data_IF_885959791112
#
_entry.id   IF_885959791112
#
_cell.length_a   1.000
_cell.length_b   1.000
_cell.length_c   1.000
_cell.angle_alpha   90.00
_cell.angle_beta   90.00
_cell.angle_gamma   90.00
#
_symmetry.space_group_name_H-M   'P 1'
#
loop_
_entity.id
_entity.type
_entity.pdbx_description
1 polymer ?
#
# COMPACT_ATOMS: atom_id res chain seq x y z
N UNK A 1 3.30 59.63 -1.57
CA UNK A 1 3.21 58.34 -2.65
C UNK A 1 4.28 57.93 -3.29
N UNK A 2 3.80 57.06 -3.33
CA UNK A 2 4.98 55.97 -3.99
C UNK A 2 4.56 56.49 -5.98
N UNK A 3 6.18 56.29 -6.57
CA UNK A 3 5.95 56.18 -7.69
C UNK A 3 6.24 55.31 -8.49
N UNK A 4 5.88 54.96 -9.47
CA UNK A 4 6.29 54.23 -10.36
C UNK A 4 6.99 54.81 -11.75
N UNK A 5 8.16 54.37 -11.63
CA UNK A 5 9.35 54.44 -13.05
C UNK A 5 8.51 53.41 -14.09
N UNK A 6 9.36 52.41 -13.73
CA UNK A 6 9.61 51.39 -14.33
C UNK A 6 9.09 49.68 -14.08
N UNK A 7 8.44 49.08 -14.85
CA UNK A 7 7.80 47.57 -14.92
C UNK A 7 7.75 47.14 -15.70
N UNK A 8 8.08 45.98 -16.22
CA UNK A 8 7.88 45.20 -17.30
C UNK A 8 6.73 45.29 -17.74
N UNK A 9 6.27 44.95 -19.05
CA UNK A 9 5.01 45.29 -19.97
C UNK A 9 4.14 43.87 -19.42
N UNK A 10 4.86 42.63 -19.30
CA UNK A 10 4.40 41.54 -18.63
C UNK A 10 5.08 40.44 -18.37
N UNK A 11 5.06 39.21 -17.55
CA UNK A 11 5.80 38.02 -17.61
C UNK A 11 4.75 36.90 -17.23
N UNK A 12 5.50 35.94 -16.73
CA UNK A 12 4.94 34.72 -16.64
C UNK A 12 4.49 34.19 -15.27
N UNK A 13 3.36 33.72 -15.12
CA UNK A 13 2.88 33.60 -13.70
C UNK A 13 3.80 33.03 -12.30
N UNK A 14 4.08 33.36 -11.78
CA UNK A 14 5.13 32.62 -10.29
C UNK A 14 6.96 33.73 -10.97
N UNK A 15 6.78 33.83 -11.99
CA UNK A 15 7.89 34.70 -12.05
C UNK A 15 7.94 35.86 -11.13
N UNK A 16 9.12 36.09 -11.02
CA UNK A 16 9.89 37.45 -9.98
C UNK A 16 9.64 38.61 -11.23
N UNK A 17 9.05 39.94 -10.88
CA UNK A 17 9.30 41.19 -11.59
C UNK A 17 9.92 41.92 -10.43
N UNK A 18 10.70 42.71 -11.18
CA UNK A 18 11.31 44.48 -10.41
C UNK A 18 10.69 45.54 -10.95
N UNK A 19 10.08 46.23 -9.90
CA UNK A 19 8.87 47.33 -10.18
C UNK A 19 9.90 48.22 -9.52
N UNK A 20 10.22 49.40 -9.96
CA UNK A 20 11.17 50.45 -10.14
C UNK A 20 10.17 52.04 -9.68
N UNK A 21 11.17 52.70 -8.99
CA UNK A 21 10.16 53.90 -8.20
C UNK A 21 10.82 54.49 -7.51
N UNK A 22 10.13 55.50 -7.21
CA UNK A 22 10.01 56.27 -5.75
C UNK A 22 9.28 55.89 -4.51
N UNK A 23 9.77 56.52 -3.49
CA UNK A 23 9.30 55.84 -2.17
C UNK A 23 8.07 54.76 -1.84
N UNK A 24 9.34 53.77 -2.40
CA UNK A 24 8.17 52.29 -2.69
C UNK A 24 8.73 51.69 -1.56
N UNK A 25 9.11 52.09 -0.34
CA UNK A 25 9.58 51.37 1.06
C UNK A 25 7.62 51.42 1.46
N UNK A 26 7.23 52.50 1.38
CA UNK A 26 6.18 52.54 2.05
C UNK A 26 4.70 51.62 1.69
N UNK A 27 5.01 50.65 0.23
CA UNK A 27 3.57 49.70 -0.04
C UNK A 27 3.45 48.70 0.94
N UNK A 28 2.71 48.96 1.05
CA UNK A 28 1.62 47.50 1.91
C UNK A 28 1.78 46.15 0.99
N UNK A 29 1.37 46.42 0.34
CA UNK A 29 0.87 45.55 -1.23
C UNK A 29 1.01 45.88 -2.42
N UNK A 30 1.15 45.06 -3.10
CA UNK A 30 1.18 44.67 -4.84
C UNK A 30 0.10 44.00 -5.46
N UNK A 31 -1.01 44.45 -5.96
CA UNK A 31 -1.98 43.60 -6.57
C UNK A 31 -1.51 43.93 -8.13
N UNK A 32 -2.05 42.69 -8.74
CA UNK A 32 -2.69 42.66 -9.87
C UNK A 32 -3.99 42.16 -10.40
N UNK A 33 -4.38 43.13 -10.94
CA UNK A 33 -6.09 43.21 -10.41
C UNK A 33 -6.69 43.25 -9.04
N UNK A 34 -7.13 42.11 -8.57
CA UNK A 34 -7.68 41.56 -7.32
C UNK A 34 -6.92 40.90 -6.31
N UNK A 35 -5.92 40.41 -7.12
CA UNK A 35 -4.85 39.74 -6.76
C UNK A 35 -3.59 40.04 -5.89
N UNK A 36 -3.13 39.63 -4.89
CA UNK A 36 -2.12 40.59 -4.40
C UNK A 36 -1.21 38.85 -4.54
N UNK A 37 -0.24 39.94 -4.74
CA UNK A 37 1.44 39.29 -5.27
C UNK A 37 2.20 39.18 -3.92
N UNK A 38 3.14 38.14 -3.76
CA UNK A 38 4.31 37.88 -3.07
C UNK A 38 5.26 39.02 -2.95
N UNK A 39 6.02 39.88 -2.18
CA UNK A 39 7.20 40.71 -2.10
C UNK A 39 8.20 39.98 -1.53
N UNK A 40 8.97 39.51 -2.37
CA UNK A 40 10.30 39.21 -2.05
C UNK A 40 11.76 40.27 -1.43
N UNK A 41 11.11 41.26 -2.00
CA UNK A 41 12.35 42.22 -1.21
C UNK A 41 11.62 43.57 -1.98
N UNK A 42 11.55 44.61 -1.30
CA UNK A 42 11.22 46.05 -0.92
C UNK A 42 12.62 46.98 -0.24
N UNK A 43 12.65 48.07 -1.36
CA UNK A 43 13.06 49.10 -0.60
C UNK A 43 12.47 50.83 -1.36
N UNK A 44 13.40 51.49 -1.25
CA UNK A 44 12.99 52.70 -1.45
C UNK A 44 12.33 53.20 -2.76
N UNK A 45 13.50 52.34 -3.78
CA UNK A 45 13.46 52.32 -5.50
C UNK A 45 13.18 50.93 -6.14
N UNK A 46 13.01 50.05 -5.03
CA UNK A 46 12.50 49.03 -6.12
C UNK A 46 11.84 47.78 -5.05
N UNK A 47 10.81 47.32 -5.59
CA UNK A 47 10.19 46.05 -5.20
C UNK A 47 10.26 44.86 -6.08
N UNK A 48 10.60 43.61 -5.86
CA UNK A 48 10.73 42.15 -6.12
C UNK A 48 9.15 41.77 -5.74
N UNK A 49 8.14 41.45 -6.80
CA UNK A 49 6.85 40.56 -6.68
C UNK A 49 6.79 39.51 -7.53
N UNK A 50 6.17 38.66 -6.94
CA UNK A 50 5.83 37.04 -7.50
C UNK A 50 4.62 37.56 -8.01
N UNK A 51 4.94 37.32 -9.57
CA UNK A 51 3.44 37.01 -10.31
C UNK A 51 2.18 36.02 -9.89
N UNK A 52 1.21 36.78 -9.29
CA UNK A 52 0.31 36.02 -8.55
C UNK A 52 -0.49 35.48 -10.24
N UNK A 53 -1.37 34.11 -9.95
CA UNK A 53 -2.38 33.51 -10.77
C UNK A 53 -3.55 34.23 -11.12
N UNK A 54 -3.73 35.37 -12.03
CA UNK A 54 -5.16 35.95 -12.51
C UNK A 54 -5.65 35.40 -13.69
N UNK A 55 -7.42 35.49 -13.36
CA UNK A 55 -8.32 34.87 -14.65
C UNK A 55 -7.73 35.28 -16.33
N UNK A 56 -7.73 36.64 -15.97
CA UNK A 56 -7.63 37.51 -17.58
C UNK A 56 -6.49 37.40 -17.84
N UNK A 57 -6.25 37.94 -19.28
CA UNK A 57 -4.75 37.70 -19.38
C UNK A 57 -3.79 39.43 -19.73
N UNK A 58 -4.67 40.23 -19.05
CA UNK A 58 -3.95 41.18 -18.23
C UNK A 58 -4.32 41.84 -17.32
N UNK A 59 -3.74 42.24 -16.23
CA UNK A 59 -3.93 43.04 -15.22
C UNK A 59 -3.67 44.42 -15.05
N UNK A 60 -4.53 45.39 -14.29
CA UNK A 60 -3.18 46.74 -13.71
C UNK A 60 -2.60 46.19 -12.47
N UNK A 61 -1.74 46.81 -12.45
CA UNK A 61 -0.98 46.39 -11.54
C UNK A 61 -0.99 47.72 -10.22
N UNK A 62 -1.76 47.69 -9.03
CA UNK A 62 -1.94 48.58 -7.68
C UNK A 62 -1.03 48.09 -6.96
N UNK A 63 -0.16 49.76 -6.14
CA UNK A 63 0.88 49.54 -5.43
C UNK A 63 -0.49 50.32 -4.28
N UNK A 64 -0.19 49.16 -3.14
CA UNK A 64 -1.38 49.92 -2.00
C UNK A 64 0.09 50.83 -0.74
N UNK A 65 -0.71 51.87 0.00
CA UNK A 65 0.07 52.19 0.58
C UNK A 65 -0.60 53.25 1.67
N UNK A 66 -0.07 53.54 2.97
CA UNK A 66 -1.18 54.12 4.05
C UNK A 66 -0.68 55.84 3.89
N UNK A 67 -1.80 57.07 3.73
CA UNK A 67 -1.52 58.17 4.53
C UNK A 67 -2.17 58.51 5.25
N UNK A 68 -2.26 60.09 5.95
CA UNK A 68 -3.35 60.62 6.55
C UNK A 68 -4.58 60.59 6.65
N UNK A 69 -5.00 60.17 5.14
CA UNK A 69 -6.70 59.69 5.04
C UNK A 69 -6.91 58.53 5.00
N UNK A 70 -6.12 57.25 5.03
CA UNK A 70 -6.53 55.57 5.25
C UNK A 70 -5.61 55.17 3.92
N UNK A 71 -5.85 53.65 3.96
CA UNK A 71 -4.96 53.13 2.57
C UNK A 71 -5.72 53.84 1.35
N UNK A 72 -4.11 54.19 0.38
CA UNK A 72 -4.62 54.38 -1.41
C UNK A 72 -3.69 53.53 -1.99
N UNK A 73 -4.05 53.64 -3.27
CA UNK A 73 -3.27 52.67 -3.88
C UNK A 73 -2.74 53.83 -5.20
N UNK A 74 -1.99 53.69 -6.11
CA UNK A 74 -1.40 54.33 -7.12
C UNK A 74 -0.86 53.16 -8.30
N UNK A 75 -0.74 53.45 -9.33
CA UNK A 75 -0.91 52.48 -10.59
C UNK A 75 0.29 53.33 -11.54
N UNK A 76 0.44 51.84 -12.44
CA UNK A 76 2.27 52.89 -13.15
C UNK A 76 1.10 53.38 -14.56
N UNK A 77 1.86 54.28 -15.11
CA UNK A 77 1.21 54.93 -16.32
C UNK A 77 1.80 53.48 -17.38
N UNK A 78 0.63 53.65 -18.15
CA UNK A 78 0.46 52.74 -19.39
C UNK A 78 -0.74 51.71 -19.49
N UNK A 79 -0.26 50.27 -20.26
CA UNK A 79 -0.97 49.53 -20.74
C UNK A 79 -1.04 48.51 -19.59
N UNK A 80 -2.21 47.49 -19.66
CA UNK A 80 -2.67 46.74 -18.03
C UNK A 80 -1.22 46.03 -18.37
N UNK A 81 -0.70 45.34 -17.44
CA UNK A 81 0.30 44.26 -17.39
C UNK A 81 -0.09 42.98 -17.86
N UNK A 82 0.59 42.44 -18.78
CA UNK A 82 0.06 40.85 -19.41
C UNK A 82 0.59 39.92 -18.63
N UNK A 83 -0.28 39.35 -18.55
CA UNK A 83 0.07 37.75 -17.34
C UNK A 83 -0.29 36.48 -18.22
N UNK A 84 1.03 36.19 -18.87
CA UNK A 84 1.65 34.64 -19.81
C UNK A 84 1.40 33.38 -18.48
N UNK A 85 0.60 32.90 -19.26
CA UNK A 85 0.24 31.97 -18.56
C UNK A 85 0.95 30.39 -19.21
N UNK A 86 1.63 30.07 -18.55
CA UNK A 86 2.16 28.45 -18.59
C UNK A 86 1.10 27.50 -19.31
N UNK A 87 0.99 26.49 -19.99
CA UNK A 87 0.27 25.26 -19.71
C UNK A 87 0.62 24.18 -19.45
N UNK A 88 0.81 23.06 -18.53
CA UNK A 88 1.19 22.20 -18.48
C UNK A 88 1.31 20.91 -20.13
N UNK A 89 2.28 20.41 -20.05
CA UNK A 89 2.34 19.55 -21.02
C UNK A 89 2.78 17.80 -20.24
N UNK A 90 2.22 16.90 -20.73
CA UNK A 90 2.62 15.55 -20.20
C UNK A 90 3.15 14.65 -21.29
N UNK A 91 3.99 13.46 -21.59
CA UNK A 91 4.02 12.44 -21.73
C UNK A 91 3.23 11.79 -21.84
N UNK A 92 2.86 11.05 -22.27
CA UNK A 92 1.76 9.74 -22.16
C UNK A 92 1.44 8.93 -20.69
N UNK A 93 0.49 8.89 -20.18
CA UNK A 93 0.06 8.01 -19.05
C UNK A 93 0.10 6.71 -19.56
N UNK A 94 0.40 5.48 -18.62
CA UNK A 94 -0.08 4.59 -18.88
C UNK A 94 -1.37 4.13 -18.87
N UNK A 95 -2.24 3.32 -19.51
CA UNK A 95 -3.79 2.56 -19.59
C UNK A 95 -4.23 2.15 -18.28
N UNK A 96 -3.21 1.25 -17.96
CA UNK A 96 -3.12 0.79 -16.66
C UNK A 96 -2.65 1.14 -15.91
N UNK A 97 -2.58 1.07 -14.67
CA UNK A 97 -2.45 1.63 -13.01
C UNK A 97 -2.77 0.77 -12.36
N UNK A 98 -1.96 0.89 -10.88
CA UNK A 98 -1.94 -0.04 -10.00
C UNK A 98 -1.86 0.33 -8.82
N UNK A 99 -3.01 0.56 -8.06
CA UNK A 99 -3.55 1.20 -6.72
C UNK A 99 -2.09 1.27 -5.56
N UNK A 100 -1.59 2.02 -4.80
CA UNK A 100 -0.51 2.26 -4.14
C UNK A 100 0.90 2.55 -5.07
N UNK A 101 0.95 2.12 -6.72
CA UNK A 101 2.11 2.04 -7.42
C UNK A 101 2.57 3.22 -7.12
N UNK A 102 3.58 4.07 -7.80
CA UNK A 102 4.23 5.13 -8.15
C UNK A 102 4.23 5.51 -9.37
N UNK A 103 3.50 6.59 -9.85
CA UNK A 103 3.76 6.68 -11.71
C UNK A 103 4.50 8.20 -11.55
N UNK A 104 5.47 8.12 -12.89
CA UNK A 104 5.90 9.21 -12.77
C UNK A 104 5.78 9.93 -13.83
N UNK A 105 5.50 10.97 -14.33
CA UNK A 105 4.69 12.11 -15.48
C UNK A 105 5.97 12.54 -15.96
N UNK A 106 6.25 12.92 -17.09
CA UNK A 106 7.22 13.64 -17.80
C UNK A 106 6.79 14.75 -18.86
N UNK A 107 7.22 16.08 -18.37
CA UNK A 107 6.82 16.55 -19.39
C UNK A 107 7.27 18.46 -19.16
N UNK A 108 6.10 19.37 -19.25
CA UNK A 108 6.82 21.03 -18.88
C UNK A 108 5.96 21.59 -18.30
N UNK A 109 6.31 22.27 -17.37
CA UNK A 109 5.41 23.11 -16.47
C UNK A 109 4.49 22.08 -15.71
N UNK A 110 5.06 21.03 -15.16
CA UNK A 110 4.09 20.27 -13.73
C UNK A 110 4.34 20.94 -12.79
N UNK A 111 5.43 21.65 -12.47
CA UNK A 111 5.74 22.24 -11.11
C UNK A 111 3.75 23.29 -10.51
N UNK A 112 3.03 23.47 -11.51
CA UNK A 112 1.68 24.38 -11.84
C UNK A 112 1.07 23.09 -11.64
N UNK A 113 0.56 21.73 -11.55
CA UNK A 113 -0.23 20.90 -11.16
C UNK A 113 -0.61 20.65 -10.06
N UNK A 114 -2.07 21.39 -9.29
CA UNK A 114 -2.42 21.34 -8.04
C UNK A 114 -2.88 20.30 -7.38
N UNK A 115 -3.04 19.63 -8.24
CA UNK A 115 -3.93 17.89 -8.19
C UNK A 115 -4.12 17.28 -9.28
N UNK A 116 -4.13 16.00 -8.93
CA UNK A 116 -4.34 15.17 -9.90
C UNK A 116 -5.64 14.13 -9.80
N UNK A 117 -6.51 14.01 -10.61
CA UNK A 117 -8.10 13.71 -10.05
C UNK A 117 -7.91 11.89 -10.84
N UNK A 118 -8.88 11.03 -10.27
CA UNK A 118 -9.20 10.08 -10.52
C UNK A 118 -10.83 10.09 -10.79
N UNK A 119 -11.43 10.32 -11.78
CA UNK A 119 -13.06 10.64 -11.68
C UNK A 119 -12.96 11.71 -11.20
N UNK A 120 -14.09 11.76 -10.79
CA UNK A 120 -15.00 13.03 -10.46
C UNK A 120 -14.64 12.97 -8.48
N UNK A 121 -14.44 12.07 -7.78
CA UNK A 121 -14.84 11.72 -6.47
C UNK A 121 -13.30 11.50 -5.41
N UNK A 122 -12.44 11.21 -6.55
CA UNK A 122 -10.71 11.08 -5.99
C UNK A 122 -9.72 12.21 -6.17
N UNK A 123 -9.16 12.33 -5.25
CA UNK A 123 -7.94 13.68 -6.14
C UNK A 123 -6.58 13.19 -4.87
N UNK A 124 -5.50 13.86 -5.81
CA UNK A 124 -3.88 13.20 -4.88
C UNK A 124 -3.50 15.10 -5.16
N UNK A 125 -3.21 15.80 -4.00
CA UNK A 125 -2.67 16.71 -3.90
C UNK A 125 -1.28 16.79 -3.09
N UNK A 126 -1.35 15.42 -2.75
CA UNK A 126 0.01 15.01 -2.18
C UNK A 126 1.31 14.76 -3.03
N UNK A 127 2.27 15.09 -3.68
CA UNK A 127 3.38 14.44 -4.23
C UNK A 127 4.18 14.38 -3.91
N UNK A 128 5.07 12.70 -4.16
CA UNK A 128 6.34 12.59 -4.07
C UNK A 128 7.53 13.38 -4.27
N UNK A 129 7.62 13.47 -5.40
CA UNK A 129 8.45 14.88 -6.18
C UNK A 129 7.49 15.41 -7.30
N UNK A 130 7.68 16.87 -7.46
CA UNK A 130 7.15 17.84 -8.03
C UNK A 130 8.66 19.00 -8.52
N UNK A 131 8.35 18.70 -9.79
CA UNK A 131 9.90 19.56 -10.85
C UNK A 131 8.83 20.42 -11.99
N UNK A 132 9.31 21.14 -12.86
CA UNK A 132 9.22 21.74 -13.84
C UNK A 132 9.06 20.63 -14.72
N UNK A 133 9.62 19.58 -14.98
CA UNK A 133 9.79 18.43 -16.21
C UNK A 133 9.47 17.15 -15.41
N UNK A 134 8.80 16.70 -14.12
CA UNK A 134 8.59 15.74 -13.86
C UNK A 134 7.64 16.15 -12.74
N UNK A 135 6.41 14.20 -12.36
CA UNK A 135 5.91 15.03 -11.04
C UNK A 135 5.69 13.22 -11.09
N UNK A 136 5.97 13.15 -9.60
CA UNK A 136 5.87 11.41 -9.15
C UNK A 136 4.84 11.75 -7.79
N UNK A 137 4.24 10.74 -8.19
CA UNK A 137 2.72 10.48 -7.29
C UNK A 137 2.51 9.06 -7.00
N UNK A 138 1.80 8.61 -5.95
CA UNK A 138 0.91 7.42 -5.47
C UNK A 138 -0.57 7.32 -6.29
N UNK A 139 -0.85 6.25 -6.67
CA UNK A 139 -1.82 6.05 -7.02
C UNK A 139 -3.01 6.01 -6.24
N UNK A 140 -4.13 6.72 -6.14
CA UNK A 140 -5.08 6.49 -4.89
C UNK A 140 -5.96 5.38 -4.64
N UNK A 141 -6.57 5.19 -3.62
CA UNK A 141 -7.12 3.95 -3.64
C UNK A 141 -8.62 4.29 -3.78
N UNK A 142 -8.91 3.69 -4.79
CA UNK A 142 -10.70 3.79 -4.96
C UNK A 142 -11.25 2.75 -4.44
N UNK A 143 -12.93 2.46 -4.59
CA UNK A 143 -13.77 1.78 -3.59
C UNK A 143 -13.98 0.15 -4.06
N UNK A 144 -13.47 0.51 -5.65
CA UNK A 144 -13.27 -0.61 -6.56
C UNK A 144 -12.39 -0.57 -7.81
N UNK A 145 -12.28 -1.55 -8.65
CA UNK A 145 -11.51 -1.30 -9.76
C UNK A 145 -12.23 -0.68 -10.76
N UNK A 146 -11.77 0.39 -11.03
CA UNK A 146 -12.81 1.45 -12.14
C UNK A 146 -11.32 1.55 -12.85
N UNK A 147 -12.66 2.20 -14.45
CA UNK A 147 -11.78 2.99 -15.59
C UNK A 147 -12.53 4.11 -15.34
N UNK A 148 -11.70 5.54 -15.30
CA UNK A 148 -11.60 6.58 -15.30
C UNK A 148 -10.86 7.38 -15.78
N UNK A 149 -11.34 8.37 -16.15
CA UNK A 149 -11.22 9.43 -16.82
C UNK A 149 -9.74 10.42 -15.50
N UNK A 150 -8.43 10.42 -15.91
CA UNK A 150 -7.60 10.97 -15.03
C UNK A 150 -7.17 12.35 -15.69
N UNK A 151 -6.98 13.49 -14.42
CA UNK A 151 -6.84 14.94 -15.03
C UNK A 151 -6.32 15.43 -14.10
N UNK A 152 -5.46 16.19 -14.31
CA UNK A 152 -4.79 17.44 -13.58
C UNK A 152 -5.13 18.67 -13.45
N UNK A 153 -4.97 19.62 -12.57
CA UNK A 153 -5.91 20.66 -12.55
C UNK A 153 -4.32 21.53 -12.02
N UNK A 154 -4.29 23.09 -12.34
CA UNK A 154 -3.79 24.08 -12.76
C UNK A 154 -4.74 24.93 -12.22
N UNK A 155 -3.76 26.06 -11.65
CA UNK A 155 -4.17 27.56 -11.67
C UNK A 155 -5.86 27.70 -10.72
N UNK A 156 -5.45 27.59 -9.55
CA UNK A 156 -6.53 26.95 -9.09
C UNK A 156 -7.99 26.59 -9.30
N UNK A 157 -7.44 25.63 -10.06
CA UNK A 157 -8.14 24.78 -10.46
C UNK A 157 -9.26 24.54 -11.74
N UNK A 158 -9.06 26.14 -12.47
CA UNK A 158 -9.35 26.64 -13.24
C UNK A 158 -8.85 25.83 -14.68
N UNK A 159 -7.53 25.75 -14.37
CA UNK A 159 -6.99 24.92 -16.21
C UNK A 159 -6.84 23.56 -15.87
N UNK A 160 -6.97 22.73 -17.11
CA UNK A 160 -7.22 21.29 -16.76
C UNK A 160 -6.38 20.59 -17.55
N UNK A 161 -5.90 19.44 -17.89
CA UNK A 161 -4.87 18.59 -18.12
C UNK A 161 -5.77 16.87 -18.24
N UNK A 162 -5.88 16.69 -19.54
CA UNK A 162 -6.37 15.72 -19.44
C UNK A 162 -4.76 14.36 -19.49
N UNK A 163 -4.76 13.68 -18.53
CA UNK A 163 -2.84 12.94 -18.23
C UNK A 163 -3.41 11.37 -19.03
N UNK A 164 -5.07 11.02 -18.82
CA UNK A 164 -5.01 9.79 -19.73
C UNK A 164 -6.82 9.40 -19.80
N UNK A 165 -7.87 9.41 -20.90
CA UNK A 165 -9.02 8.95 -20.96
C UNK A 165 -8.93 7.49 -20.71
N UNK A 166 -10.28 6.79 -20.36
CA UNK A 166 -10.47 5.34 -20.05
C UNK A 166 -9.43 4.96 -19.57
N UNK A 167 -8.36 5.33 -17.97
CA UNK A 167 -7.49 4.84 -17.80
C UNK A 167 -8.09 3.40 -16.57
N UNK A 168 -7.74 2.32 -17.03
CA UNK A 168 -8.12 1.23 -15.37
C UNK A 168 -7.25 1.37 -14.57
N UNK A 169 -8.02 2.21 -13.51
CA UNK A 169 -7.60 1.42 -12.08
C UNK A 169 -7.25 0.33 -11.60
N UNK A 170 -6.36 -0.13 -11.25
CA UNK A 170 -6.44 -1.51 -10.53
C UNK A 170 -6.63 -1.85 -9.20
N UNK A 171 -7.31 -2.37 -8.57
CA UNK A 171 -7.26 -2.99 -6.91
C UNK A 171 -6.95 -4.02 -6.93
N UNK A 172 -5.61 -4.45 -5.98
CA UNK A 172 -5.61 -5.80 -5.79
C UNK A 172 -6.93 -6.02 -4.81
N UNK A 173 -7.20 -7.39 -4.92
CA UNK A 173 -8.18 -7.84 -4.18
C UNK A 173 -7.48 -9.09 -2.62
N UNK A 174 -6.58 -9.29 -3.06
CA UNK A 174 -5.35 -10.22 -2.33
C UNK A 174 -4.55 -9.39 -2.05
N UNK A 175 -3.35 -9.27 -1.56
CA UNK A 175 -2.15 -9.12 -0.98
C UNK A 175 -1.53 -10.62 -1.54
N UNK A 176 -0.56 -10.40 -2.70
CA UNK A 176 0.32 -11.22 -2.86
C UNK A 176 2.02 -11.22 -2.89
N UNK A 177 2.03 -12.65 -2.08
CA UNK A 177 3.63 -12.37 -1.35
C UNK A 177 4.23 -13.99 -2.65
N UNK A 178 5.09 -13.93 -2.96
CA UNK A 178 5.74 -14.69 -3.70
C UNK A 178 6.99 -15.19 -3.23
N UNK A 179 6.87 -16.74 -3.41
CA UNK A 179 8.16 -17.26 -2.70
C UNK A 179 8.56 -17.10 -1.22
N UNK A 180 7.53 -16.80 -0.41
CA UNK A 180 7.80 -16.79 1.19
C UNK A 180 7.87 -17.96 1.72
N UNK A 181 9.32 -17.72 2.64
CA UNK A 181 9.83 -19.34 3.41
C UNK A 181 9.53 -19.50 4.54
N UNK A 182 9.21 -20.43 5.04
CA UNK A 182 9.46 -20.61 6.38
C UNK A 182 9.90 -22.27 7.01
N UNK A 183 10.54 -21.50 8.10
CA UNK A 183 11.32 -22.72 8.71
C UNK A 183 10.18 -24.04 9.95
N UNK A 184 10.64 -24.49 10.82
CA UNK A 184 10.11 -25.23 11.40
C UNK A 184 10.21 -24.15 13.02
N UNK A 185 9.37 -24.62 13.78
CA UNK A 185 9.72 -23.94 15.12
C UNK A 185 10.84 -23.81 15.48
N UNK A 186 11.64 -24.60 15.55
CA UNK A 186 13.45 -24.89 16.03
C UNK A 186 14.29 -24.28 14.44
N UNK A 187 13.55 -23.89 13.86
CA UNK A 187 14.98 -23.19 12.68
C UNK A 187 14.84 -22.25 13.05
N UNK A 188 16.32 -21.92 13.20
CA UNK A 188 16.75 -20.92 13.85
C UNK A 188 17.12 -19.42 12.49
N UNK A 189 17.43 -19.75 11.22
CA UNK A 189 17.28 -18.83 9.90
C UNK A 189 16.33 -18.66 9.12
N UNK A 190 14.84 -19.26 9.78
CA UNK A 190 13.40 -19.09 9.09
C UNK A 190 12.53 -19.08 10.50
N UNK A 191 12.16 -17.69 9.84
CA UNK A 191 10.91 -18.06 11.20
C UNK A 191 9.41 -18.63 10.46
N UNK A 192 9.01 -19.34 11.47
CA UNK A 192 7.78 -20.18 11.67
C UNK A 192 6.18 -19.48 11.83
N UNK A 193 6.01 -18.51 12.11
CA UNK A 193 5.09 -17.84 12.18
C UNK A 193 4.64 -16.36 11.12
N UNK A 194 3.30 -16.83 10.17
CA UNK A 194 2.64 -15.82 9.45
C UNK A 194 1.69 -14.89 9.65
N UNK A 195 1.66 -13.70 9.17
CA UNK A 195 0.73 -12.61 8.95
C UNK A 195 0.63 -12.57 7.73
N UNK A 196 -0.56 -13.03 7.05
CA UNK A 196 -0.89 -12.97 6.20
C UNK A 196 -1.16 -11.72 5.49
N UNK A 197 -1.96 -10.93 6.08
CA UNK A 197 -1.68 -9.23 5.85
C UNK A 197 -0.48 -8.89 5.25
N UNK A 198 0.58 -8.84 5.49
CA UNK A 198 1.79 -8.40 5.38
C UNK A 198 2.73 -9.02 5.05
N UNK A 199 2.90 -10.46 4.78
CA UNK A 199 3.57 -11.68 3.93
C UNK A 199 4.52 -11.84 5.28
N UNK A 200 4.54 -11.26 6.26
CA UNK A 200 5.67 -10.98 7.25
C UNK A 200 5.93 -12.87 8.08
N UNK A 201 6.97 -13.35 7.56
CA UNK A 201 7.41 -14.40 8.83
C UNK A 201 8.09 -14.05 9.43
N UNK A 202 8.02 -14.53 11.29
CA UNK A 202 8.75 -14.10 12.05
C UNK A 202 9.03 -15.70 13.16
N UNK A 203 10.04 -15.64 13.93
CA UNK A 203 9.71 -16.52 14.77
C UNK A 203 9.09 -16.57 15.76
N UNK A 204 8.89 -17.23 16.39
CA UNK A 204 7.97 -17.34 17.94
C UNK A 204 8.21 -16.09 18.71
N UNK A 205 9.44 -16.05 18.82
CA UNK A 205 9.60 -14.44 19.64
C UNK A 205 8.62 -13.07 19.16
N UNK A 206 7.66 -13.30 18.27
CA UNK A 206 6.65 -12.33 17.98
C UNK A 206 6.08 -12.24 19.18
N UNK A 207 5.82 -13.65 19.95
CA UNK A 207 4.17 -13.61 20.50
C UNK A 207 4.72 -13.05 22.03
N UNK A 208 5.86 -12.61 22.17
CA UNK A 208 6.30 -11.38 23.07
C UNK A 208 5.41 -10.13 23.03
N UNK A 209 5.31 -9.54 21.75
CA UNK A 209 4.20 -8.52 21.64
C UNK A 209 3.19 -8.81 21.65
N UNK A 210 2.64 -8.37 22.20
CA UNK A 210 0.54 -8.48 22.50
C UNK A 210 0.31 -8.12 21.65
N UNK A 211 0.30 -7.43 20.89
CA UNK A 211 -0.41 -6.41 19.59
C UNK A 211 0.05 -7.62 18.42
N UNK A 212 1.34 -8.46 18.61
CA UNK A 212 1.21 -9.05 17.16
C UNK A 212 0.75 -10.36 17.45
N UNK A 213 0.53 -11.17 18.61
CA UNK A 213 0.09 -12.43 19.03
C UNK A 213 -2.07 -12.83 17.96
N UNK A 214 -2.72 -11.72 17.88
CA UNK A 214 -3.77 -11.25 17.41
C UNK A 214 -3.37 -11.49 15.99
N UNK A 215 -2.44 -11.05 14.87
CA UNK A 215 -1.72 -10.87 13.82
C UNK A 215 -1.81 -12.29 13.16
N UNK A 216 -1.13 -12.67 13.97
CA UNK A 216 -0.57 -14.41 12.90
C UNK A 216 -1.67 -15.26 12.85
N UNK A 217 -1.29 -15.66 11.61
CA UNK A 217 -3.09 -16.70 10.57
C UNK A 217 -2.45 -18.16 10.83
N UNK A 218 -0.74 -18.43 10.73
CA UNK A 218 -0.99 -20.02 11.16
C UNK A 218 0.51 -20.23 11.73
N UNK A 219 1.21 -21.26 11.85
CA UNK A 219 2.27 -21.34 12.22
C UNK A 219 3.11 -22.59 11.33
N UNK A 220 4.09 -23.15 11.24
CA UNK A 220 4.83 -24.08 11.02
C UNK A 220 5.55 -24.99 12.23
N UNK A 221 5.36 -25.93 12.06
CA UNK A 221 5.87 -27.08 13.29
C UNK A 221 6.11 -28.03 12.78
N UNK A 222 7.12 -28.77 13.22
CA UNK A 222 7.71 -30.20 13.31
C UNK A 222 7.39 -30.80 14.33
N UNK A 223 6.49 -32.18 14.26
CA UNK A 223 6.39 -32.49 15.33
C UNK A 223 7.39 -33.84 15.68
N UNK A 224 6.90 -34.65 16.64
CA UNK A 224 7.64 -36.02 16.87
C UNK A 224 7.09 -37.28 16.15
N UNK A 225 5.65 -37.13 15.36
CA UNK A 225 5.35 -38.09 14.39
C UNK A 225 6.03 -37.94 13.05
N UNK A 226 7.03 -37.16 13.11
CA UNK A 226 7.57 -36.95 11.26
C UNK A 226 7.08 -36.12 10.82
N UNK A 227 6.46 -35.37 10.89
CA UNK A 227 5.05 -34.01 10.18
C UNK A 227 5.71 -32.63 10.12
N UNK A 228 5.85 -32.04 9.28
CA UNK A 228 6.17 -30.77 9.05
C UNK A 228 4.54 -30.31 8.96
N UNK A 229 3.88 -30.13 9.77
CA UNK A 229 3.00 -29.22 9.58
C UNK A 229 3.09 -27.69 9.93
N UNK A 230 1.48 -26.90 9.13
CA UNK A 230 1.13 -25.50 9.02
C UNK A 230 -0.57 -25.95 10.13
N UNK A 231 -0.09 -25.30 10.71
CA UNK A 231 -1.19 -24.93 11.91
C UNK A 231 -1.93 -23.76 12.24
N UNK A 232 -3.21 -23.80 12.07
CA UNK A 232 -3.97 -22.55 12.96
C UNK A 232 -3.68 -22.34 14.60
N UNK A 233 -3.49 -21.29 15.20
CA UNK A 233 -2.63 -21.05 15.99
C UNK A 233 -3.56 -21.64 17.41
N UNK A 234 -4.86 -21.79 17.32
CA UNK A 234 -5.21 -22.58 18.30
C UNK A 234 -4.94 -24.16 18.72
N UNK A 235 -4.41 -24.90 17.37
CA UNK A 235 -3.79 -25.99 17.49
C UNK A 235 -2.61 -26.24 17.95
N UNK A 236 -1.96 -25.20 18.57
CA UNK A 236 -0.26 -25.56 19.02
C UNK A 236 -0.40 -24.68 20.16
N UNK A 237 -1.93 -24.19 21.02
CA UNK A 237 -1.96 -23.75 22.28
C UNK A 237 -0.74 -24.98 22.91
N UNK A 238 -1.17 -26.26 23.11
CA UNK A 238 -0.41 -27.01 24.34
C UNK A 238 0.72 -27.14 23.82
N UNK A 239 1.61 -26.45 22.44
CA UNK A 239 2.77 -26.51 22.08
C UNK A 239 3.67 -25.18 22.61
N UNK A 240 2.75 -24.38 22.80
CA UNK A 240 3.43 -23.01 23.15
C UNK A 240 4.73 -22.81 24.23
N UNK A 241 4.18 -23.60 25.66
CA UNK A 241 5.39 -24.11 26.41
C UNK A 241 6.65 -24.56 26.33
N UNK A 242 6.62 -25.44 24.74
CA UNK A 242 7.74 -25.77 24.48
C UNK A 242 9.07 -24.96 23.03
N UNK A 243 7.96 -24.00 22.48
CA UNK A 243 8.63 -22.95 21.62
C UNK A 243 9.88 -22.18 22.72
N UNK A 244 10.65 -22.11 21.60
CA UNK A 244 12.07 -21.37 21.83
C UNK A 244 12.12 -19.73 21.40
N UNK A 245 12.03 -18.69 21.53
CA UNK A 245 12.88 -17.65 21.28
C UNK A 245 14.11 -17.54 22.03
N UNK A 246 14.48 -17.33 20.91
CA UNK A 246 16.61 -17.39 20.96
C UNK A 246 17.01 -18.50 22.08
N UNK A 247 16.60 -19.53 22.61
CA UNK A 247 17.06 -20.83 23.36
C UNK A 247 16.63 -20.65 24.35
N UNK A 248 15.76 -19.85 24.72
CA UNK A 248 14.84 -19.64 25.97
C UNK A 248 13.59 -20.03 25.79
N UNK A 249 12.53 -20.63 27.11
CA UNK A 249 10.86 -20.59 26.97
C UNK A 249 10.24 -19.00 26.47
N UNK A 250 9.25 -19.29 25.74
CA UNK A 250 8.49 -17.83 25.84
C UNK A 250 8.21 -17.60 27.88
N UNK A 251 8.41 -16.45 28.25
CA UNK A 251 8.64 -15.93 29.52
C UNK A 251 6.43 -15.65 29.35
N UNK A 252 6.03 -15.57 30.51
CA UNK A 252 6.20 -16.44 31.90
C UNK A 252 6.19 -17.89 31.67
N UNK A 253 5.75 -18.51 30.63
CA UNK A 253 5.38 -20.11 30.50
C UNK A 253 6.42 -20.64 30.97
N UNK A 254 6.39 -21.67 31.69
CA UNK A 254 7.81 -22.85 32.06
C UNK A 254 7.21 -24.10 30.88
N UNK A 255 8.03 -25.20 30.54
CA UNK A 255 7.91 -26.62 30.59
C UNK A 255 6.31 -27.47 31.61
N UNK A 256 6.02 -27.03 32.20
CA UNK A 256 5.34 -27.81 33.51
C UNK A 256 3.98 -26.62 33.52
N UNK A 257 3.87 -25.96 32.28
CA UNK A 257 2.84 -24.80 32.10
C UNK A 257 1.39 -25.76 31.84
N UNK A 258 0.19 -25.41 32.46
CA UNK A 258 -1.06 -26.09 32.21
C UNK A 258 -1.81 -25.22 30.89
N UNK A 259 -2.99 -25.43 29.78
CA UNK A 259 -2.88 -25.05 28.99
C UNK A 259 -3.57 -24.11 30.29
N UNK A 260 -3.99 -23.73 30.62
CA UNK A 260 -5.28 -22.96 31.38
C UNK A 260 -4.30 -21.28 31.26
N UNK A 261 -2.79 -21.82 32.25
CA UNK A 261 -1.56 -20.69 32.08
C UNK A 261 -1.51 -20.24 30.93
N UNK A 262 -1.23 -20.77 29.39
CA UNK A 262 -1.19 -20.79 28.46
C UNK A 262 -2.11 -19.82 27.33
N UNK A 263 -3.25 -20.22 27.72
CA UNK A 263 -4.48 -19.38 27.63
C UNK A 263 -4.62 -17.99 28.49
N UNK A 264 -4.26 -18.08 29.46
CA UNK A 264 -3.90 -16.74 30.42
C UNK A 264 -3.17 -15.85 29.67
N UNK A 265 -1.95 -16.74 29.55
CA UNK A 265 -0.81 -15.40 28.53
C UNK A 265 -0.94 -14.99 27.38
N UNK A 266 -1.37 -15.84 26.54
CA UNK A 266 -0.61 -16.12 25.13
C UNK A 266 -3.08 -16.52 24.20
N UNK A 267 -3.54 -15.43 25.24
CA UNK A 267 -5.16 -15.74 24.67
C UNK A 267 -5.48 -15.17 23.36
N UNK A 268 -5.06 -13.87 22.92
CA UNK A 268 -5.59 -13.25 22.22
C UNK A 268 -4.79 -14.45 20.24
N UNK A 269 -3.44 -15.09 20.80
CA UNK A 269 -2.99 -15.83 19.88
C UNK A 269 -3.71 -17.24 19.78
N UNK A 270 -4.14 -17.80 21.07
CA UNK A 270 -4.33 -19.11 21.02
C UNK A 270 -6.40 -19.05 20.92
N UNK A 271 -6.86 -18.16 21.11
CA UNK A 271 -8.43 -18.14 20.41
C UNK A 271 -8.55 -18.10 18.69
N UNK A 272 -7.42 -17.42 18.28
CA UNK A 272 -7.44 -17.50 16.65
C UNK A 272 -7.55 -18.53 16.07
N UNK A 273 -8.65 -18.72 15.56
CA UNK A 273 -9.29 -20.26 14.82
C UNK A 273 -8.89 -19.81 13.58
N UNK A 274 -7.77 -20.81 13.00
CA UNK A 274 -7.32 -20.96 11.36
C UNK A 274 -7.80 -21.89 10.83
N UNK A 275 -8.82 -22.45 10.21
CA UNK A 275 -8.92 -23.90 9.21
C UNK A 275 -8.07 -24.14 7.98
N UNK A 276 -7.54 -25.09 7.88
CA UNK A 276 -6.85 -25.36 6.33
C UNK A 276 -7.06 -26.58 6.42
N UNK A 277 -7.57 -26.27 4.44
CA UNK A 277 -7.48 -27.45 3.85
C UNK A 277 -6.34 -27.56 2.70
N UNK A 278 -5.97 -28.61 2.34
CA UNK A 278 -5.20 -29.24 0.81
C UNK A 278 -6.73 -29.28 -0.16
N UNK A 279 -6.34 -28.36 -1.49
CA UNK A 279 -7.59 -29.04 -2.36
C UNK A 279 -6.91 -30.50 -3.01
N UNK A 280 -7.97 -31.15 -3.55
CA UNK A 280 -7.59 -32.38 -4.22
C UNK A 280 -8.76 -32.46 -5.26
N UNK A 281 -8.76 -33.03 -6.23
CA UNK A 281 -9.08 -33.47 -7.46
C UNK A 281 -9.93 -34.15 -7.50
N UNK A 282 -9.97 -35.52 -6.46
CA UNK A 282 -10.70 -36.50 -5.96
C UNK A 282 -12.03 -35.91 -5.19
N UNK A 283 -11.87 -35.23 -5.01
CA UNK A 283 -12.56 -34.01 -3.93
C UNK A 283 -13.44 -32.97 -4.41
N UNK A 284 -13.14 -32.97 -5.92
CA UNK A 284 -14.30 -32.40 -6.68
C UNK A 284 -13.45 -30.73 -6.77
N UNK A 285 -12.05 -30.51 -6.50
CA UNK A 285 -11.83 -29.50 -6.06
C UNK A 285 -10.82 -28.97 -7.80
N UNK A 286 -10.73 -30.38 -8.92
CA UNK A 286 -9.78 -29.91 -10.18
C UNK A 286 -9.62 -28.51 -10.38
N UNK A 287 -11.18 -28.50 -10.85
CA UNK A 287 -11.36 -26.98 -11.78
C UNK A 287 -10.61 -26.01 -10.87
N UNK A 288 -11.27 -26.00 -9.25
CA UNK A 288 -10.60 -24.68 -8.83
C UNK A 288 -9.01 -24.82 -8.40
N UNK A 289 -8.19 -26.08 -8.65
CA UNK A 289 -6.92 -25.87 -8.29
C UNK A 289 -6.29 -25.25 -9.69
N UNK A 290 -7.43 -26.11 -11.15
CA UNK A 290 -6.90 -25.61 -12.31
C UNK A 290 -6.75 -23.49 -12.44
N UNK A 291 -8.04 -23.12 -11.65
CA UNK A 291 -8.35 -21.59 -11.64
C UNK A 291 -7.03 -21.10 -11.01
N UNK A 292 -7.07 -21.52 -9.54
CA UNK A 292 -5.74 -21.20 -9.18
C UNK A 292 -4.87 -20.82 -9.64
N UNK A 293 -4.13 -22.31 -10.12
CA UNK A 293 -3.05 -21.75 -10.56
C UNK A 293 -2.39 -21.41 -12.37
N UNK A 294 -3.57 -21.43 -13.04
CA UNK A 294 -3.63 -20.66 -14.41
C UNK A 294 -4.19 -19.31 -14.43
N UNK A 295 -4.97 -18.71 -13.39
CA UNK A 295 -5.72 -17.79 -13.40
C UNK A 295 -4.77 -16.54 -12.92
N UNK A 296 -5.12 -15.19 -13.16
CA UNK A 296 -4.51 -14.29 -12.28
C UNK A 296 -4.75 -14.09 -10.92
N UNK A 297 -4.88 -14.42 -9.89
CA UNK A 297 -5.12 -14.83 -8.61
C UNK A 297 -5.50 -13.21 -8.39
N UNK A 298 -4.38 -12.52 -8.53
CA UNK A 298 -4.25 -10.89 -7.93
C UNK A 298 -5.63 -9.82 -8.80
N UNK A 299 -6.02 -10.34 -9.71
CA UNK A 299 -7.21 -9.97 -10.46
C UNK A 299 -8.51 -10.41 -9.87
N UNK A 300 -8.99 -11.57 -8.63
CA UNK A 300 -9.88 -11.86 -8.65
C UNK A 300 -10.94 -11.03 -7.90
N UNK A 301 -12.24 -10.87 -8.36
CA UNK A 301 -12.73 -9.92 -7.86
C UNK A 301 -14.25 -11.03 -6.76
N UNK A 302 -14.81 -10.35 -6.23
CA UNK A 302 -15.71 -10.86 -5.45
C UNK A 302 -17.09 -11.53 -5.92
N UNK A 303 -16.57 -11.49 -7.45
CA UNK A 303 -17.67 -11.94 -8.37
C UNK A 303 -17.45 -13.07 -9.09
N UNK A 304 -15.77 -13.04 -9.43
CA UNK A 304 -15.38 -14.25 -9.75
C UNK A 304 -15.41 -15.50 -9.70
N UNK A 305 -15.75 -16.64 -10.28
CA UNK A 305 -15.54 -18.00 -10.26
C UNK A 305 -14.63 -18.49 -9.04
N UNK A 306 -13.73 -17.98 -9.25
CA UNK A 306 -12.86 -18.54 -7.97
C UNK A 306 -12.96 -18.17 -6.43
N UNK A 307 -13.09 -16.94 -6.55
CA UNK A 307 -13.99 -16.20 -5.03
C UNK A 307 -15.29 -17.27 -4.58
N UNK A 308 -16.22 -17.01 -5.63
CA UNK A 308 -17.54 -17.43 -5.26
C UNK A 308 -17.27 -19.05 -4.55
N UNK A 309 -16.10 -20.00 -5.61
CA UNK A 309 -16.01 -20.97 -4.99
C UNK A 309 -15.43 -21.34 -3.74
N UNK A 310 -14.48 -20.18 -3.60
CA UNK A 310 -13.43 -20.05 -1.91
C UNK A 310 -14.46 -20.25 -1.26
N UNK A 311 -15.30 -18.99 -1.30
CA UNK A 311 -16.69 -18.72 0.03
C UNK A 311 -17.78 -19.69 0.13
N UNK A 312 -17.81 -21.06 -1.14
CA UNK A 312 -18.64 -22.14 -0.97
C UNK A 312 -18.54 -23.16 -0.09
N UNK A 313 -16.81 -23.27 0.16
CA UNK A 313 -16.04 -24.16 0.82
C UNK A 313 -16.62 -23.83 2.42
N UNK A 314 -17.35 -24.95 2.92
CA UNK A 314 -17.61 -25.35 4.30
C UNK A 314 -16.45 -25.53 5.00
N UNK A 315 -15.48 -24.01 5.17
CA UNK A 315 -14.24 -24.46 6.18
C UNK A 315 -14.41 -25.30 7.69
N UNK A 316 -15.57 -25.04 8.25
CA UNK A 316 -15.70 -25.55 9.57
C UNK A 316 -15.75 -27.06 9.62
N UNK A 317 -16.31 -27.53 8.41
CA UNK A 317 -17.03 -29.10 7.98
C UNK A 317 -15.65 -29.33 7.17
N UNK A 318 -15.25 -28.59 6.16
CA UNK A 318 -13.99 -29.57 5.89
C UNK A 318 -12.78 -29.48 6.08
N UNK A 319 -12.40 -28.29 6.33
CA UNK A 319 -11.35 -28.08 7.02
C UNK A 319 -11.06 -28.16 8.39
N UNK A 320 -9.23 -28.94 8.45
CA UNK A 320 -8.42 -29.13 9.28
C UNK A 320 -8.18 -27.69 10.20
N UNK A 321 -8.01 -28.10 11.68
CA UNK A 321 -6.61 -27.35 12.28
C UNK A 321 -5.37 -27.08 11.89
N UNK A 322 -5.07 -28.50 11.26
CA UNK A 322 -3.44 -28.80 10.76
C UNK A 322 -3.80 -29.25 9.28
N UNK A 323 -2.76 -29.09 8.78
CA UNK A 323 -2.26 -29.82 7.02
C UNK A 323 -1.00 -30.14 7.25
N UNK A 324 -0.89 -31.37 6.81
CA UNK A 324 0.61 -31.02 7.27
C UNK A 324 1.70 -32.08 5.70
N UNK A 325 2.67 -32.30 5.78
CA UNK A 325 3.56 -32.47 4.85
C UNK A 325 4.24 -34.08 5.69
N UNK A 326 3.85 -35.45 4.65
CA UNK A 326 4.12 -37.17 5.50
C UNK A 326 5.11 -37.47 5.00
N UNK A 327 5.61 -38.51 5.49
CA UNK A 327 6.99 -39.36 5.37
C UNK A 327 6.43 -39.98 3.98
N UNK A 328 7.98 -40.25 3.06
CA UNK A 328 7.48 -41.53 2.15
C UNK A 328 6.60 -42.65 2.21
N UNK A 329 6.53 -43.16 3.44
CA UNK A 329 6.14 -44.80 3.47
C UNK A 329 4.33 -44.36 3.34
N UNK A 330 3.73 -42.89 4.03
CA UNK A 330 2.48 -43.26 4.36
C UNK A 330 2.11 -41.85 3.02
N UNK A 331 2.91 -41.18 2.08
CA UNK A 331 2.59 -40.71 0.62
C UNK A 331 1.85 -41.48 -0.02
N UNK A 332 2.30 -42.48 -0.10
CA UNK A 332 1.27 -43.74 -1.05
C UNK A 332 -0.49 -43.54 -0.75
N UNK A 333 -0.30 -43.29 0.34
CA UNK A 333 -2.10 -43.16 0.90
C UNK A 333 -2.43 -42.10 0.36
N UNK A 334 -2.92 -41.89 -0.98
CA UNK A 334 -3.13 -40.66 -2.15
C UNK A 334 -4.41 -39.82 -1.30
N UNK A 335 -5.14 -40.20 -0.28
CA UNK A 335 -6.22 -39.88 -0.02
C UNK A 335 -6.78 -38.94 0.92
N UNK A 336 -5.24 -38.64 1.93
CA UNK A 336 -5.83 -38.32 3.21
C UNK A 336 -6.12 -36.40 2.96
N UNK A 337 -6.95 -36.25 3.62
CA UNK A 337 -7.47 -34.75 2.89
C UNK A 337 -6.59 -33.74 3.39
N UNK A 338 -5.70 -34.03 4.07
CA UNK A 338 -4.51 -32.73 5.02
C UNK A 338 -3.22 -33.11 4.85
N UNK A 339 -3.10 -33.80 3.78
CA UNK A 339 -1.48 -33.83 2.92
C UNK A 339 -0.84 -33.02 2.00
N UNK A 340 -0.31 -31.86 1.91
CA UNK A 340 0.38 -31.00 0.98
C UNK A 340 1.78 -31.76 0.40
N UNK A 341 2.44 -31.43 -0.35
CA UNK A 341 3.31 -31.34 -1.17
C UNK A 341 3.73 -30.39 -2.23
N UNK A 342 5.01 -30.55 -2.77
CA UNK A 342 4.95 -29.21 -3.92
C UNK A 342 3.71 -29.70 -4.74
N UNK A 343 3.77 -28.34 -5.34
CA UNK A 343 2.17 -28.29 -6.03
C UNK A 343 1.07 -28.55 -5.61
N UNK A 344 0.68 -28.50 -4.35
CA UNK A 344 -0.58 -28.43 -3.59
C UNK A 344 -1.26 -26.77 -3.72
N UNK A 345 -2.17 -26.57 -3.93
CA UNK A 345 -2.94 -25.55 -3.39
C UNK A 345 -3.60 -26.14 -1.93
N UNK A 346 -3.06 -25.41 -1.35
CA UNK A 346 -3.94 -25.26 0.22
C UNK A 346 -4.65 -24.03 0.36
N UNK A 347 -5.89 -23.85 1.04
CA UNK A 347 -6.45 -22.62 1.28
C UNK A 347 -6.96 -22.90 2.62
N UNK A 348 -6.95 -21.32 3.13
CA UNK A 348 -7.09 -21.42 4.91
C UNK A 348 -8.25 -20.20 5.08
N UNK A 349 -8.79 -20.20 5.84
CA UNK A 349 -9.73 -19.64 6.54
C UNK A 349 -9.52 -19.12 8.61
N UNK A 350 -8.69 -17.98 8.20
CA UNK A 350 -9.15 -17.34 9.41
C UNK A 350 -10.22 -16.63 9.97
N UNK A 351 -11.22 -17.57 11.11
CA UNK A 351 -12.45 -17.41 11.17
C UNK A 351 -12.91 -16.26 12.01
N UNK A 352 -11.89 -15.72 12.79
CA UNK A 352 -12.05 -14.35 13.72
C UNK A 352 -11.74 -13.11 13.22
N UNK A 353 -10.89 -12.55 11.50
CA UNK A 353 -10.90 -12.14 10.70
C UNK A 353 -11.81 -12.59 9.81
N UNK A 354 -12.23 -13.40 9.31
CA UNK A 354 -13.11 -13.35 8.81
C UNK A 354 -12.34 -13.39 6.84
N UNK A 355 -11.31 -13.94 6.83
CA UNK A 355 -10.14 -13.62 5.90
C UNK A 355 -9.96 -15.14 5.37
N UNK A 356 -9.87 -15.24 3.72
CA UNK A 356 -9.37 -16.40 3.50
C UNK A 356 -7.75 -15.81 2.73
N UNK A 357 -7.07 -17.14 2.60
CA UNK A 357 -5.91 -16.99 2.08
C UNK A 357 -5.77 -18.67 1.30
N UNK A 358 -5.11 -18.25 0.36
CA UNK A 358 -4.73 -19.39 -0.84
C UNK A 358 -2.73 -19.58 -0.35
N UNK A 359 -2.77 -20.45 -0.42
CA UNK A 359 -0.89 -20.70 -0.39
C UNK A 359 -0.79 -21.95 -1.89
N UNK A 360 0.38 -21.79 -3.11
CA UNK A 360 0.52 -22.44 -3.58
C UNK A 360 1.87 -23.10 -3.37
N UNK A 361 1.94 -24.22 -2.82
CA UNK A 361 2.88 -25.10 -2.20
C UNK A 361 4.21 -24.88 -3.50
N UNK A 362 5.19 -24.02 -3.27
CA UNK A 362 6.48 -24.18 -3.94
C UNK A 362 7.24 -25.41 -4.12
N UNK A 363 8.08 -25.67 -2.77
CA UNK A 363 9.11 -26.67 -2.54
C UNK A 363 8.71 -27.38 -0.67
N UNK A 364 9.09 -28.57 -0.44
CA UNK A 364 9.00 -29.23 0.73
C UNK A 364 10.31 -29.29 0.79
N UNK A 365 11.20 -28.92 1.96
CA UNK A 365 12.53 -29.81 1.94
C UNK A 365 12.36 -30.26 3.93
N UNK A 366 12.02 -31.60 3.89
CA UNK A 366 12.64 -32.16 5.43
C UNK A 366 12.94 -33.30 5.40
N UNK A 367 13.96 -33.71 5.82
CA UNK A 367 14.64 -34.68 6.13
C UNK A 367 14.41 -35.24 7.54
N UNK A 368 12.85 -36.46 6.64
CA UNK A 368 12.63 -37.99 7.26
C UNK A 368 12.61 -38.75 8.25
N UNK A 369 14.59 -38.81 8.02
CA UNK A 369 15.08 -39.61 8.49
C UNK A 369 15.82 -39.50 9.46
N UNK A 370 16.20 -38.04 9.54
CA UNK A 370 17.06 -37.21 10.86
C UNK A 370 16.03 -37.15 11.88
N UNK A 371 14.57 -37.13 11.76
CA UNK A 371 13.57 -36.68 12.28
C UNK A 371 13.22 -37.20 13.70
N UNK A 372 13.77 -38.73 13.67
CA UNK A 372 13.26 -39.79 14.77
C UNK A 372 13.92 -39.05 16.19
N UNK A 373 15.21 -38.46 15.90
CA UNK A 373 15.99 -38.56 17.22
C UNK A 373 15.53 -36.83 17.75
N UNK A 374 15.12 -36.01 16.98
CA UNK A 374 15.76 -34.84 17.50
C UNK A 374 14.82 -33.14 16.65
N UNK A 375 13.66 -33.18 15.99
CA UNK A 375 12.54 -32.74 15.51
C UNK A 375 13.51 -31.55 14.66
N UNK A 376 13.72 -31.99 13.33
CA UNK A 376 14.01 -31.25 12.14
C UNK A 376 13.68 -29.75 12.13
N UNK A 377 15.15 -29.14 12.89
CA UNK A 377 15.06 -27.52 12.70
C UNK A 377 15.36 -27.72 11.17
N UNK A 378 15.54 -28.00 10.69
CA UNK A 378 16.06 -27.33 9.29
C UNK A 378 15.20 -27.70 8.19
N UNK A 379 13.90 -28.35 8.69
CA UNK A 379 12.69 -28.05 7.80
C UNK A 379 11.80 -26.83 7.10
N UNK A 380 11.94 -27.30 6.26
CA UNK A 380 11.55 -25.56 5.77
C UNK A 380 10.50 -25.64 4.74
N UNK A 381 9.44 -24.71 3.91
CA UNK A 381 8.53 -24.50 2.99
C UNK A 381 8.56 -23.76 2.50
N UNK A 382 8.44 -23.71 0.99
CA UNK A 382 8.42 -22.29 0.16
C UNK A 382 7.12 -22.29 -0.88
N UNK A 383 6.62 -21.27 -0.39
CA UNK A 383 4.98 -21.17 -1.34
C UNK A 383 4.92 -19.67 -1.50
N UNK A 384 3.90 -19.78 -2.57
CA UNK A 384 3.41 -18.50 -3.27
C UNK A 384 2.25 -18.15 -1.58
N UNK A 385 1.77 -16.78 -1.29
CA UNK A 385 0.57 -16.05 -0.40
C UNK A 385 -0.49 -15.52 -1.09
N UNK A 386 -1.39 -15.94 -1.25
CA UNK A 386 -2.70 -14.77 -1.88
C UNK A 386 -2.99 -14.64 -0.59
N UNK A 387 -3.86 -13.41 -0.20
CA UNK A 387 -4.06 -13.33 1.37
C UNK A 387 -5.45 -11.92 0.87
N UNK A 388 -6.42 -12.62 1.04
CA UNK A 388 -7.61 -11.63 1.03
C UNK A 388 -6.97 -10.25 1.33
N UNK A 389 -7.64 -9.41 1.03
CA UNK A 389 -7.23 -7.82 1.43
C UNK A 389 -8.63 -7.43 1.89
N UNK A 390 -9.75 -7.43 1.35
CA UNK A 390 -11.15 -6.64 2.22
C UNK A 390 -12.30 -7.71 2.61
#
# INVERSE_FOLDING_TARGET
>A
MPQVKNVPAGAHVGDQIEIQGENLDIVSKVCFGDKEASISYQSEREIVATIPFVITDTAPISLYYLDSTGEQFTQPEGPAFEIIKDIPTIDAMAERVTEGSLITLNGTFLNLIESIHFGDEVKVTNFVEKTANSIVFRVPELPESATVDVLAKYYEGTGSLTLRNDCYVFIPRVFSYPNLKMGAHRNEDFGNMINGTTGQVSTTCILKDVNSRALIDFAAVHNSNNDFALNGPQNIKANLRNYWCNGTPLPPLKSSSTEAEVNENFGEFTSTVTKLLVLQESKGYGELIRNIKEGNIEEISPTDEITKALFNIDMDAEGSNSVRSRQKAEAEDKEASNIYKAGSVVVFKNLKKNKFGIMIIRSVNVDFDAVKATNDANATITFDLYYQRY
#
